data_IF_552850354792
#
_entry.id   IF_552850354792
#
_cell.length_a   1.000
_cell.length_b   1.000
_cell.length_c   1.000
_cell.angle_alpha   90.00
_cell.angle_beta   90.00
_cell.angle_gamma   90.00
#
_symmetry.space_group_name_H-M   'P 1'
#
loop_
_entity.id
_entity.type
_entity.pdbx_description
1 polymer ?
#
# COMPACT_ATOMS: atom_id res chain seq x y z
N UNK A 1 14.35 -48.39 -10.26
CA UNK A 1 14.61 -46.98 -10.81
C UNK A 1 12.95 -46.05 -10.96
N UNK A 2 12.65 -45.59 -10.50
CA UNK A 2 11.17 -44.36 -9.70
C UNK A 2 11.18 -43.77 -8.83
N UNK A 3 11.82 -42.56 -8.41
CA UNK A 3 12.18 -41.41 -7.24
C UNK A 3 12.38 -40.28 -7.37
N UNK A 4 12.99 -40.21 -8.33
CA UNK A 4 13.72 -38.69 -8.94
C UNK A 4 12.83 -37.69 -9.38
N UNK A 5 11.57 -37.93 -9.97
CA UNK A 5 10.89 -36.92 -10.39
C UNK A 5 9.77 -36.17 -9.52
N UNK A 6 9.69 -36.72 -8.35
CA UNK A 6 8.94 -36.08 -7.72
C UNK A 6 9.41 -34.38 -7.11
N UNK A 7 10.37 -34.26 -6.56
CA UNK A 7 10.99 -33.38 -6.05
C UNK A 7 11.60 -32.38 -7.18
N UNK A 8 11.54 -32.26 -8.17
CA UNK A 8 11.56 -30.92 -9.22
C UNK A 8 10.33 -30.50 -9.20
N UNK A 9 8.79 -30.97 -9.26
CA UNK A 9 7.63 -30.39 -9.56
C UNK A 9 7.28 -29.62 -8.03
N UNK A 10 7.90 -30.28 -7.08
CA UNK A 10 7.98 -29.14 -5.89
C UNK A 10 8.06 -27.79 -5.68
N UNK A 11 9.34 -27.98 -6.12
CA UNK A 11 10.29 -26.66 -5.92
C UNK A 11 9.97 -25.53 -7.22
N UNK A 12 9.25 -25.86 -8.11
CA UNK A 12 8.96 -25.18 -9.54
C UNK A 12 7.07 -24.74 -9.26
N UNK A 13 7.18 -25.14 -8.16
CA UNK A 13 5.37 -24.84 -8.04
C UNK A 13 6.12 -23.62 -6.75
N UNK A 14 6.99 -23.98 -5.59
CA UNK A 14 7.32 -23.35 -4.46
C UNK A 14 7.59 -21.81 -5.45
N UNK A 15 8.59 -21.40 -6.25
CA UNK A 15 8.93 -20.30 -7.54
C UNK A 15 7.47 -19.80 -7.56
N UNK A 16 6.57 -20.70 -8.62
CA UNK A 16 5.52 -19.74 -8.44
C UNK A 16 5.05 -19.49 -7.76
N UNK A 17 4.73 -19.69 -6.44
CA UNK A 17 3.75 -19.20 -5.31
C UNK A 17 4.22 -18.13 -4.78
N UNK A 18 5.37 -17.83 -4.73
CA UNK A 18 6.30 -16.49 -4.98
C UNK A 18 6.39 -15.15 -5.75
N UNK A 19 5.41 -15.63 -7.01
CA UNK A 19 5.32 -14.56 -7.91
C UNK A 19 4.66 -13.17 -7.08
N UNK A 20 4.08 -12.73 -6.13
CA UNK A 20 4.03 -11.25 -5.55
C UNK A 20 5.40 -10.41 -5.62
N UNK A 21 6.11 -11.26 -5.17
CA UNK A 21 7.58 -11.02 -4.19
C UNK A 21 8.23 -10.73 -5.74
N UNK A 22 8.13 -11.31 -6.45
CA UNK A 22 9.15 -11.44 -7.92
C UNK A 22 8.46 -10.44 -8.36
N UNK A 23 6.84 -9.52 -8.79
CA UNK A 23 6.37 -8.56 -9.09
C UNK A 23 6.93 -7.45 -7.95
N UNK A 24 6.99 -7.29 -7.17
CA UNK A 24 7.61 -6.29 -5.87
C UNK A 24 8.59 -6.09 -6.45
N UNK A 25 9.55 -6.57 -6.31
CA UNK A 25 11.31 -6.54 -6.70
C UNK A 25 11.43 -5.75 -8.33
N UNK A 26 10.40 -6.30 -9.67
CA UNK A 26 10.36 -5.59 -10.73
C UNK A 26 9.70 -4.81 -10.90
N UNK A 27 8.85 -4.11 -10.51
CA UNK A 27 8.19 -3.16 -10.21
C UNK A 27 9.27 -1.84 -9.34
N UNK A 28 10.00 -2.41 -8.46
CA UNK A 28 10.60 -1.77 -7.68
C UNK A 28 11.76 -1.20 -8.33
N UNK A 29 12.32 -1.93 -9.22
CA UNK A 29 13.43 -1.73 -10.16
C UNK A 29 13.05 -0.94 -10.93
N UNK A 30 11.97 -1.17 -11.83
CA UNK A 30 11.42 0.46 -12.66
C UNK A 30 10.82 1.41 -11.71
N UNK A 31 10.77 1.99 -10.52
CA UNK A 31 10.87 2.57 -9.70
C UNK A 31 12.00 3.47 -9.49
N UNK A 32 13.28 3.06 -9.87
CA UNK A 32 14.28 3.07 -9.12
C UNK A 32 14.46 4.23 -9.70
N UNK A 33 15.61 5.43 -9.04
CA UNK A 33 15.67 6.64 -9.43
C UNK A 33 14.90 8.00 -9.23
N UNK A 34 13.57 7.16 -9.54
CA UNK A 34 12.34 8.52 -8.98
C UNK A 34 12.05 9.31 -8.10
N UNK A 35 13.18 8.26 -6.95
CA UNK A 35 12.85 8.75 -5.41
C UNK A 35 13.79 10.27 -4.86
N UNK A 36 14.41 10.74 -6.02
CA UNK A 36 15.45 11.93 -5.60
C UNK A 36 14.86 12.85 -5.92
N UNK A 37 13.54 13.47 -7.14
CA UNK A 37 12.97 14.46 -6.39
C UNK A 37 11.73 14.89 -5.81
N UNK A 38 11.72 16.39 -5.51
CA UNK A 38 10.55 16.47 -4.56
C UNK A 38 9.13 15.67 -5.43
N UNK A 39 8.86 16.03 -6.84
CA UNK A 39 7.58 15.86 -7.63
C UNK A 39 7.79 13.72 -7.26
N UNK A 40 8.85 13.51 -6.90
CA UNK A 40 8.57 11.74 -7.07
C UNK A 40 8.68 11.55 -5.53
N UNK A 41 9.25 12.30 -4.79
CA UNK A 41 8.40 12.12 -3.59
C UNK A 41 7.06 12.65 -2.96
N UNK A 42 6.42 13.71 -3.84
CA UNK A 42 4.73 13.96 -3.77
C UNK A 42 4.34 12.73 -3.98
N UNK A 43 5.00 11.81 -5.18
CA UNK A 43 3.74 10.95 -5.79
C UNK A 43 3.93 9.50 -4.90
N UNK A 44 5.35 9.46 -4.36
CA UNK A 44 4.97 8.73 -3.15
C UNK A 44 4.46 8.67 -1.79
N UNK A 45 4.26 9.80 -1.61
CA UNK A 45 3.33 10.58 -0.51
C UNK A 45 1.99 10.35 -0.99
N UNK A 46 1.45 10.52 -2.23
CA UNK A 46 -0.01 10.42 -2.40
C UNK A 46 0.00 8.84 -2.54
N UNK A 47 0.69 7.94 -3.18
CA UNK A 47 0.28 6.76 -3.26
C UNK A 47 0.30 6.26 -1.52
N UNK A 48 1.36 6.60 -0.72
CA UNK A 48 1.45 5.98 0.48
C UNK A 48 -0.06 6.73 1.58
N UNK A 49 -0.94 7.25 1.19
CA UNK A 49 -2.12 7.68 1.41
C UNK A 49 -3.39 6.54 0.73
N UNK A 50 -2.92 6.27 -0.52
CA UNK A 50 -3.97 5.03 -1.24
C UNK A 50 -4.15 3.51 -0.23
N UNK A 51 -3.06 3.59 0.33
CA UNK A 51 -1.96 2.32 0.35
C UNK A 51 -3.16 1.55 1.41
N UNK A 52 -2.97 2.58 2.71
CA UNK A 52 -4.29 2.29 4.19
C UNK A 52 -5.41 2.54 3.85
N UNK A 53 -5.95 3.29 2.81
CA UNK A 53 -7.55 3.88 2.39
C UNK A 53 -8.03 2.16 1.67
N UNK A 54 -6.65 1.60 0.98
CA UNK A 54 -7.20 0.19 0.25
C UNK A 54 -8.00 -0.60 1.58
N UNK A 55 -7.08 -0.90 2.51
CA UNK A 55 -7.11 -1.27 3.26
C UNK A 55 -8.57 -1.33 4.62
N UNK A 56 -8.70 -0.24 4.26
CA UNK A 56 -10.05 0.85 5.10
C UNK A 56 -11.28 0.10 4.25
N UNK A 57 -10.85 0.34 2.84
CA UNK A 57 -12.47 0.12 1.91
C UNK A 57 -12.33 -1.05 2.19
N UNK A 58 -11.62 -2.05 1.90
CA UNK A 58 -11.56 -3.77 1.83
C UNK A 58 -12.05 -3.79 3.11
N UNK A 59 -12.05 -4.15 4.36
CA UNK A 59 -12.30 -3.80 5.53
C UNK A 59 -13.61 -3.77 5.86
N UNK A 60 -14.11 -2.52 5.06
CA UNK A 60 -15.89 -1.80 5.36
C UNK A 60 -16.83 -2.61 4.47
N UNK A 61 -15.69 -3.18 3.65
CA UNK A 61 -16.98 -4.15 2.22
C UNK A 61 -16.87 -5.32 2.61
N UNK A 62 -15.89 -5.96 3.69
CA UNK A 62 -15.77 -7.31 3.96
C UNK A 62 -15.30 -8.15 2.25
N UNK A 63 -14.66 -7.77 1.69
CA UNK A 63 -14.45 -8.14 0.42
C UNK A 63 -13.32 -8.32 -0.01
N UNK A 64 -12.54 -9.08 0.54
CA UNK A 64 -10.84 -9.86 0.29
C UNK A 64 -10.32 -9.71 -1.43
N UNK A 65 -10.75 -10.17 -2.02
CA UNK A 65 -11.08 -10.50 -3.59
C UNK A 65 -11.20 -8.72 -4.47
N UNK A 66 -11.97 -7.60 -3.73
CA UNK A 66 -11.77 -6.69 -4.03
C UNK A 66 -10.08 -5.96 -4.30
N UNK A 67 -9.19 -6.29 -2.94
CA UNK A 67 -8.55 -5.60 -2.72
C UNK A 67 -7.68 -5.54 -4.41
N UNK A 68 -7.10 -6.80 -5.28
CA UNK A 68 -6.54 -5.82 -6.80
C UNK A 68 -7.08 -5.10 -7.06
N UNK A 69 -8.31 -5.36 -7.74
CA UNK A 69 -9.03 -4.42 -8.58
C UNK A 69 -9.03 -2.86 -7.80
N UNK A 70 -9.30 -2.77 -6.72
CA UNK A 70 -9.05 -1.55 -5.66
C UNK A 70 -7.97 -0.56 -5.99
N UNK A 71 -6.76 -1.77 -5.69
CA UNK A 71 -5.22 -1.18 -5.97
C UNK A 71 -5.41 -0.85 -7.59
N UNK A 72 -5.65 -1.37 -8.50
CA UNK A 72 -5.44 -0.78 -9.99
C UNK A 72 -6.32 0.49 -9.86
N UNK A 73 -7.27 -0.09 -9.75
CA UNK A 73 -8.25 1.39 -9.66
C UNK A 73 -7.78 2.87 -8.85
N UNK A 74 -7.19 2.46 -7.83
CA UNK A 74 -6.11 3.47 -7.02
C UNK A 74 -5.44 4.16 -7.82
N UNK A 75 -4.20 3.23 -8.51
CA UNK A 75 -3.08 3.70 -9.11
C UNK A 75 -3.76 4.34 -10.85
N UNK A 76 -4.47 3.87 -10.81
CA UNK A 76 -5.37 4.35 -12.42
C UNK A 76 -5.59 6.11 -11.69
N UNK A 77 -6.08 6.28 -10.58
CA UNK A 77 -6.48 7.58 -10.49
C UNK A 77 -5.43 8.41 -10.11
N UNK A 78 -4.75 7.93 -9.47
CA UNK A 78 -3.26 8.67 -9.19
C UNK A 78 -2.76 9.63 -10.59
N UNK A 79 -2.79 8.68 -11.62
CA UNK A 79 -2.37 8.80 -12.83
C UNK A 79 -3.02 9.70 -13.37
N UNK A 80 -4.31 9.65 -13.31
CA UNK A 80 -5.46 10.26 -14.09
C UNK A 80 -5.18 11.61 -13.63
N UNK A 81 -5.45 12.27 -12.28
CA UNK A 81 -5.13 12.88 -11.44
C UNK A 81 -3.87 13.97 -11.60
N UNK A 82 -2.84 13.30 -11.67
CA UNK A 82 -1.67 14.06 -11.89
C UNK A 82 -1.43 14.59 -13.38
N UNK A 83 -2.29 13.53 -14.33
CA UNK A 83 -2.06 14.20 -15.54
C UNK A 83 -2.93 14.99 -16.04
N UNK A 84 -4.09 15.16 -15.41
CA UNK A 84 -5.05 16.56 -15.27
C UNK A 84 -4.18 17.77 -14.58
N UNK A 85 -3.87 17.61 -13.91
CA UNK A 85 -2.93 19.14 -12.63
C UNK A 85 -3.91 19.77 -12.31
N UNK A 86 -5.29 19.21 -11.54
CA UNK A 86 -6.08 19.59 -11.16
C UNK A 86 -6.75 19.73 -9.67
N UNK A 87 -5.96 18.47 -8.97
CA UNK A 87 -6.50 18.20 -7.60
C UNK A 87 -5.31 17.35 -7.18
N UNK A 88 -4.78 17.42 -6.02
CA UNK A 88 -3.52 16.57 -5.55
C UNK A 88 -4.47 15.43 -5.47
N UNK A 89 -3.63 14.05 -5.56
CA UNK A 89 -4.19 12.69 -5.40
C UNK A 89 -4.68 12.44 -3.74
N UNK A 90 -3.46 12.62 -3.62
CA UNK A 90 -3.52 12.19 -1.54
C UNK A 90 -4.87 13.41 -1.01
N UNK A 91 -5.38 14.65 -1.69
CA UNK A 91 -6.16 15.12 -1.15
C UNK A 91 -7.65 14.27 -1.45
N UNK A 92 -7.60 13.72 -2.65
CA UNK A 92 -9.09 13.39 -3.20
C UNK A 92 -9.26 12.01 -2.01
N UNK A 93 -7.80 11.65 -1.97
CA UNK A 93 -7.87 9.86 -1.10
C UNK A 93 -8.05 9.53 0.27
N UNK A 94 -7.40 10.96 0.54
CA UNK A 94 -8.34 11.42 1.74
C UNK A 94 -9.80 11.59 2.12
N UNK A 95 -10.29 12.57 1.14
CA UNK A 95 -11.50 12.63 1.19
C UNK A 95 -12.53 11.53 1.23
N UNK A 96 -12.12 10.63 0.16
CA UNK A 96 -12.61 9.17 0.35
C UNK A 96 -12.40 8.52 1.37
N UNK A 97 -11.20 8.64 2.00
CA UNK A 97 -11.72 7.60 3.51
C UNK A 97 -12.04 8.49 4.43
N UNK A 98 -12.56 10.01 4.46
CA UNK A 98 -13.35 10.60 5.45
C UNK A 98 -14.46 10.21 5.29
N UNK A 99 -15.07 10.22 3.95
CA UNK A 99 -16.35 9.14 3.53
C UNK A 99 -16.77 8.09 3.83
N UNK A 100 -15.76 6.79 3.72
CA UNK A 100 -16.21 5.88 4.15
C UNK A 100 -15.90 5.57 6.03
N UNK A 101 -15.26 6.46 5.92
CA UNK A 101 -15.32 6.59 7.56
C UNK A 101 -16.50 7.12 8.50
N UNK A 102 -16.85 8.21 8.15
CA UNK A 102 -18.62 8.90 7.88
C UNK A 102 -19.64 7.97 8.01
N UNK A 103 -19.31 7.05 6.44
CA UNK A 103 -20.38 5.74 6.94
C UNK A 103 -20.29 4.61 7.69
N UNK A 104 -18.72 4.32 7.93
CA UNK A 104 -19.03 3.77 9.33
C UNK A 104 -19.65 3.92 10.83
N UNK A 105 -19.50 5.17 10.67
CA UNK A 105 -20.27 5.67 12.04
C UNK A 105 -21.73 5.50 11.93
N UNK A 106 -21.73 6.22 10.57
CA UNK A 106 -24.01 6.68 10.66
C UNK A 106 -23.89 5.19 10.87
N UNK A 107 -23.50 3.65 10.47
CA UNK A 107 -24.12 2.93 9.85
C UNK A 107 -23.97 1.40 11.42
N UNK A 108 -23.00 2.43 12.23
CA UNK A 108 -22.24 1.88 13.64
C UNK A 108 -21.55 0.73 13.45
N UNK A 109 -20.53 0.38 12.15
CA UNK A 109 -19.68 -0.69 11.93
C UNK A 109 -18.63 -0.28 12.80
N UNK A 110 -18.22 0.77 12.20
CA UNK A 110 -16.68 1.23 13.60
C UNK A 110 -17.21 0.63 14.53
N UNK A 111 -18.27 0.38 15.30
CA UNK A 111 -18.18 0.09 17.18
C UNK A 111 -18.44 -1.38 17.00
N UNK A 112 -18.94 -2.13 15.57
CA UNK A 112 -18.71 -3.44 15.94
C UNK A 112 -17.68 -4.02 15.81
N UNK A 113 -17.18 -3.41 14.73
CA UNK A 113 -15.85 -4.31 13.86
C UNK A 113 -14.37 -4.11 14.43
N UNK A 114 -13.98 -4.44 15.24
CA UNK A 114 -12.36 -4.44 15.73
C UNK A 114 -11.80 -4.75 14.52
N UNK A 115 -12.17 -5.22 13.90
CA UNK A 115 -11.03 -5.16 12.44
C UNK A 115 -11.13 -3.76 11.94
N UNK A 116 -12.25 -3.21 11.43
CA UNK A 116 -12.13 -2.27 10.78
C UNK A 116 -11.41 -1.34 11.25
N UNK A 117 -11.72 -0.95 13.10
CA UNK A 117 -11.32 0.18 13.90
C UNK A 117 -9.29 0.02 13.91
N UNK A 118 -9.10 -1.36 13.74
CA UNK A 118 -7.26 -1.24 13.34
C UNK A 118 -7.41 -0.51 11.74
N UNK A 119 -8.22 -0.47 10.76
CA UNK A 119 -7.98 -0.28 9.88
C UNK A 119 -8.20 1.31 9.63
N UNK A 120 -9.03 1.59 10.44
CA UNK A 120 -9.27 3.37 10.17
C UNK A 120 -8.02 4.07 11.30
N UNK A 121 -7.27 3.46 12.08
CA UNK A 121 -6.65 3.87 12.85
C UNK A 121 -5.33 3.85 12.24
N UNK A 122 -4.60 2.41 11.29
CA UNK A 122 -3.86 2.48 10.14
C UNK A 122 -4.12 3.78 9.28
N UNK A 123 -5.05 3.59 8.95
CA UNK A 123 -5.50 4.94 7.80
C UNK A 123 -5.67 6.25 8.29
N UNK A 124 -5.12 6.89 9.65
CA UNK A 124 -4.68 8.03 10.03
C UNK A 124 -3.88 8.21 10.33
N UNK A 125 -2.84 7.07 10.78
CA UNK A 125 -1.55 7.49 11.07
C UNK A 125 -0.75 7.31 9.42
N UNK A 126 -1.06 6.08 8.40
CA UNK A 126 -0.32 6.53 7.68
C UNK A 126 -0.77 7.33 6.83
N UNK A 127 -2.03 7.52 6.85
CA UNK A 127 -2.74 9.13 5.88
C UNK A 127 -2.17 10.04 6.28
N UNK A 128 -1.64 10.61 8.27
CA UNK A 128 -1.33 11.66 8.29
C UNK A 128 0.45 11.62 7.88
N UNK A 129 1.38 10.34 8.03
CA UNK A 129 2.55 10.53 7.94
C UNK A 129 2.46 11.37 5.81
N UNK A 130 1.78 10.56 5.42
CA UNK A 130 2.05 11.33 3.73
C UNK A 130 1.67 12.51 3.50
N UNK A 131 0.63 13.06 4.63
CA UNK A 131 0.15 14.67 3.86
C UNK A 131 0.98 15.78 5.33
N UNK A 132 1.62 15.09 5.90
CA UNK A 132 2.45 15.36 6.58
C UNK A 132 3.63 16.12 5.72
N UNK A 133 4.42 15.14 5.54
CA UNK A 133 5.35 14.38 4.56
C UNK A 133 5.17 15.98 3.00
N UNK A 134 3.93 15.67 2.59
CA UNK A 134 3.55 17.00 1.76
C UNK A 134 3.70 18.19 2.03
N UNK A 135 3.36 18.55 3.54
CA UNK A 135 3.49 20.09 4.01
C UNK A 135 4.38 20.54 4.44
N UNK A 136 5.86 19.67 4.78
CA UNK A 136 6.77 20.25 5.77
C UNK A 136 7.85 20.55 4.63
N UNK A 137 9.25 20.84 5.16
CA UNK A 137 10.06 20.85 4.39
C UNK A 137 10.39 19.70 3.29
N UNK A 138 10.76 19.63 1.90
CA UNK A 138 11.13 18.52 1.16
C UNK A 138 11.88 17.72 2.09
N UNK A 139 12.96 17.81 2.28
CA UNK A 139 14.18 16.91 3.21
C UNK A 139 13.24 16.24 4.79
N UNK A 140 12.49 16.85 5.10
CA UNK A 140 11.85 16.18 6.20
C UNK A 140 10.69 15.51 5.67
N UNK A 141 10.01 16.15 4.56
CA UNK A 141 8.97 15.13 4.04
C UNK A 141 9.24 13.71 3.61
N UNK A 142 10.38 14.04 3.35
CA UNK A 142 10.87 12.51 2.37
C UNK A 142 11.51 11.54 3.50
N UNK A 143 12.08 11.83 4.59
CA UNK A 143 11.96 10.97 5.72
C UNK A 143 10.35 10.61 6.31
N UNK A 144 10.08 11.35 6.47
CA UNK A 144 8.62 10.90 6.77
C UNK A 144 7.73 10.06 5.99
N UNK A 145 7.54 10.38 4.68
CA UNK A 145 7.10 9.53 3.73
C UNK A 145 8.13 8.17 3.58
N UNK A 146 9.42 8.33 3.77
CA UNK A 146 10.22 7.08 3.96
C UNK A 146 9.43 5.96 5.04
N UNK A 147 9.57 6.72 6.27
CA UNK A 147 8.77 6.05 8.12
C UNK A 147 7.42 5.79 7.39
N UNK A 148 6.59 6.03 6.87
CA UNK A 148 5.23 5.94 5.89
C UNK A 148 5.71 4.52 5.50
N UNK A 149 6.29 4.35 4.41
CA UNK A 149 6.16 3.30 3.55
C UNK A 149 7.07 2.21 4.56
N UNK A 150 8.11 2.37 4.88
CA UNK A 150 8.30 0.85 6.00
C UNK A 150 7.37 0.86 7.21
N UNK A 151 6.77 1.65 7.97
CA UNK A 151 6.37 0.43 8.51
C UNK A 151 4.65 0.28 8.41
N UNK A 152 4.32 0.97 7.20
CA UNK A 152 3.28 0.21 5.96
C UNK A 152 3.43 -0.60 5.57
N UNK A 153 5.07 -1.32 5.21
CA UNK A 153 5.48 -2.58 5.12
C UNK A 153 5.36 -3.65 5.87
N UNK A 154 5.69 -2.86 7.54
CA UNK A 154 5.58 -4.19 8.66
C UNK A 154 4.11 -4.23 8.78
N UNK A 155 3.44 -3.20 8.48
CA UNK A 155 1.91 -3.89 8.48
C UNK A 155 1.27 -5.02 7.50
N UNK A 156 1.82 -4.69 6.58
CA UNK A 156 1.47 -5.91 5.19
C UNK A 156 1.94 -7.36 6.18
N UNK A 157 3.35 -6.98 6.51
CA UNK A 157 3.57 -8.68 6.76
C UNK A 157 3.24 -8.78 8.01
N UNK A 158 2.21 -7.75 8.95
CA UNK A 158 1.45 -8.47 9.73
C UNK A 158 0.53 -9.07 9.61
N UNK A 159 -0.36 -8.41 8.53
CA UNK A 159 -1.63 -8.82 7.56
C UNK A 159 -1.21 -10.20 6.69
N UNK A 160 -0.25 -10.41 6.18
CA UNK A 160 0.29 -11.67 5.22
C UNK A 160 0.36 -12.06 6.82
N UNK A 161 0.55 -12.73 7.68
CA UNK A 161 0.88 -13.75 8.62
C UNK A 161 -0.20 -13.98 9.22
N UNK A 162 -1.05 -12.89 9.59
CA UNK A 162 -2.87 -13.33 9.84
C UNK A 162 -3.52 -13.40 9.48
N UNK A 163 -3.35 -13.70 7.45
CA UNK A 163 -4.02 -13.84 6.57
C UNK A 163 -4.88 -13.16 6.69
N UNK A 164 -5.35 -12.20 7.17
CA UNK A 164 -7.03 -10.97 7.48
C UNK A 164 -6.78 -9.82 6.42
N UNK A 165 -7.80 -9.14 6.02
CA UNK A 165 -8.68 -8.21 5.51
C UNK A 165 -7.93 -8.46 4.21
N UNK A 166 -7.17 -8.25 3.19
CA UNK A 166 -6.33 -7.99 2.51
C UNK A 166 -6.45 -9.25 1.67
N UNK A 167 -6.20 -9.66 0.29
CA UNK A 167 -5.73 -10.76 -0.65
C UNK A 167 -3.94 -11.02 -0.03
N UNK A 168 -3.67 -12.43 0.64
CA UNK A 168 -2.73 -12.78 1.08
C UNK A 168 -1.39 -12.17 -0.33
N UNK A 169 -1.54 -12.50 -1.58
CA UNK A 169 -0.69 -11.80 -2.46
C UNK A 169 -0.40 -10.41 -2.39
N UNK A 170 -1.32 -9.88 -1.91
CA UNK A 170 -1.46 -8.22 -2.24
C UNK A 170 -0.20 -8.26 -1.11
N UNK A 171 -0.90 -8.66 0.49
CA UNK A 171 0.08 -8.22 1.54
C UNK A 171 1.67 -8.63 1.06
N UNK A 172 1.64 -9.54 0.56
CA UNK A 172 3.35 -10.41 0.18
C UNK A 172 4.01 -9.33 -1.17
N UNK A 173 3.29 -8.63 -2.08
CA UNK A 173 3.79 -8.35 -2.64
C UNK A 173 4.11 -6.20 -2.34
N UNK A 174 2.89 -6.06 -1.39
CA UNK A 174 3.22 -4.60 -0.76
C UNK A 174 4.00 -4.42 0.03
N UNK A 175 4.15 -5.37 1.02
CA UNK A 175 5.42 -5.38 2.55
C UNK A 175 6.54 -5.37 1.48
N UNK A 176 6.89 -5.87 0.73
CA UNK A 176 7.85 -6.31 -0.23
C UNK A 176 8.41 -4.77 -0.91
N UNK A 177 7.73 -3.93 -1.79
CA UNK A 177 7.65 -2.97 -2.18
C UNK A 177 7.42 -1.66 -1.69
N UNK A 178 6.76 -1.47 -0.60
CA UNK A 178 6.78 -0.55 0.73
C UNK A 178 8.59 -0.39 1.17
N UNK A 179 9.09 -1.74 1.22
CA UNK A 179 10.43 -2.10 2.36
C UNK A 179 11.63 -1.32 1.13
N UNK A 180 11.12 -1.38 -0.34
CA UNK A 180 11.72 -1.10 -1.43
C UNK A 180 12.05 0.51 -1.27
N UNK A 181 11.31 1.08 -1.29
CA UNK A 181 10.74 2.53 -1.41
C UNK A 181 11.00 2.97 -0.55
N UNK A 182 10.92 2.45 0.92
CA UNK A 182 11.59 3.13 2.14
C UNK A 182 13.19 3.61 1.69
N UNK A 183 13.61 2.35 1.42
CA UNK A 183 14.91 2.20 1.19
C UNK A 183 15.42 3.27 0.56
N UNK A 184 14.68 3.35 -0.86
CA UNK A 184 15.42 3.96 -2.19
C UNK A 184 14.96 6.14 -1.46
N UNK A 185 14.05 6.12 -0.84
CA UNK A 185 13.54 7.17 -0.07
C UNK A 185 14.74 7.90 0.80
N UNK A 186 14.91 6.83 1.26
CA UNK A 186 16.38 7.10 2.28
C UNK A 186 17.25 7.83 1.48
N UNK A 187 17.57 6.77 0.30
CA UNK A 187 19.29 7.07 0.29
C UNK A 187 19.13 7.64 -1.47
N UNK A 188 18.30 8.23 -1.75
CA UNK A 188 17.80 9.81 -3.00
C UNK A 188 18.18 8.60 -3.79
N UNK A 189 17.84 7.44 -4.06
CA UNK A 189 18.37 6.74 -5.97
C UNK A 189 17.06 7.27 -6.81
#
# INVERSE_FOLDING_TARGET
>A
MASVSRGHGHRFRRLLDRWPTALALALSAATFGGTGSAEGVASFASILVLLPLLYLVVAKLEARRATWPLLVAGIAGVVVLRGLDVVEPAAVFSAIALVVLLWSVVDGHVFRSGTFQVQALGMLAFGALGLIGLAVHPDLGRYLVAAGWFLHGVWDFVHLRRDEVVARSFAEWCGVIDVVIAIELIFKW
#
